data_IF_908564235394
#
_entry.id   IF_908564235394
#
_cell.length_a   1.000
_cell.length_b   1.000
_cell.length_c   1.000
_cell.angle_alpha   90.00
_cell.angle_beta   90.00
_cell.angle_gamma   90.00
#
_symmetry.space_group_name_H-M   'P 1'
#
loop_
_entity.id
_entity.type
_entity.pdbx_description
1 polymer ?
#
# COMPACT_ATOMS: atom_id res chain seq x y z
N UNK A 1 16.58 -1.81 -19.68
CA UNK A 1 16.22 -2.74 -20.99
C UNK A 1 14.89 -2.97 -20.74
N UNK A 2 14.08 -3.03 -21.67
CA UNK A 2 12.64 -3.97 -21.69
C UNK A 2 12.79 -5.63 -21.81
N UNK A 3 13.06 -6.43 -20.89
CA UNK A 3 12.95 -7.83 -20.90
C UNK A 3 11.60 -8.06 -21.54
N UNK A 4 11.87 -8.41 -22.46
CA UNK A 4 10.82 -9.19 -23.37
C UNK A 4 10.30 -9.81 -22.80
N UNK A 5 8.82 -10.05 -22.07
CA UNK A 5 8.35 -10.94 -21.74
C UNK A 5 8.04 -12.27 -22.20
N UNK A 6 8.42 -13.59 -21.49
CA UNK A 6 7.59 -14.82 -21.87
C UNK A 6 5.88 -14.60 -21.83
N UNK A 7 4.97 -14.84 -22.39
CA UNK A 7 3.72 -14.41 -22.59
C UNK A 7 2.96 -15.86 -21.32
N UNK A 8 2.50 -15.00 -20.83
CA UNK A 8 1.93 -16.27 -19.72
C UNK A 8 0.76 -16.56 -20.66
N UNK A 9 1.10 -17.94 -20.09
CA UNK A 9 -0.71 -18.64 -20.77
C UNK A 9 -1.58 -18.34 -19.98
N UNK A 10 -2.87 -18.65 -21.35
CA UNK A 10 -4.25 -18.09 -21.02
C UNK A 10 -4.46 -18.65 -19.75
N UNK A 11 -4.68 -20.46 -19.82
CA UNK A 11 -5.02 -20.91 -18.51
C UNK A 11 -4.53 -20.33 -16.86
N UNK A 12 -2.62 -20.08 -16.90
CA UNK A 12 -2.07 -19.47 -15.97
C UNK A 12 -2.72 -18.14 -15.38
N UNK A 13 -3.03 -16.97 -16.27
CA UNK A 13 -3.95 -15.65 -16.28
C UNK A 13 -5.97 -15.92 -16.05
N UNK A 14 -5.89 -16.84 -16.50
CA UNK A 14 -7.31 -17.25 -15.78
C UNK A 14 -8.16 -17.21 -14.21
N UNK A 15 -6.68 -18.24 -14.06
CA UNK A 15 -6.67 -19.14 -12.97
C UNK A 15 -6.21 -17.74 -11.59
N UNK A 16 -5.24 -17.05 -12.15
CA UNK A 16 -5.12 -15.94 -11.47
C UNK A 16 -6.29 -15.40 -11.00
N UNK A 17 -7.06 -14.51 -12.49
CA UNK A 17 -8.17 -13.69 -11.93
C UNK A 17 -9.49 -14.25 -11.39
N UNK A 18 -9.48 -15.31 -11.56
CA UNK A 18 -10.52 -16.36 -10.45
C UNK A 18 -9.95 -16.04 -8.98
N UNK A 19 -8.98 -16.49 -8.57
CA UNK A 19 -8.54 -16.07 -7.31
C UNK A 19 -8.29 -14.91 -6.63
N UNK A 20 -8.27 -13.96 -7.65
CA UNK A 20 -8.15 -12.10 -7.32
C UNK A 20 -9.84 -11.62 -7.05
N UNK A 21 -10.61 -11.89 -8.30
CA UNK A 21 -11.66 -11.74 -8.02
C UNK A 21 -12.75 -12.48 -6.84
N UNK A 22 -12.10 -13.49 -6.14
CA UNK A 22 -12.51 -14.22 -5.16
C UNK A 22 -11.91 -13.38 -3.94
N UNK A 23 -10.94 -13.24 -4.34
CA UNK A 23 -10.36 -12.62 -3.14
C UNK A 23 -11.06 -10.76 -2.60
N UNK A 24 -10.74 -10.05 -3.96
CA UNK A 24 -11.38 -9.05 -3.91
C UNK A 24 -13.05 -8.91 -3.98
N UNK A 25 -13.96 -9.42 -3.56
CA UNK A 25 -15.29 -10.29 -3.16
C UNK A 25 -15.08 -10.31 -1.73
N UNK A 26 -14.37 -11.08 -1.24
CA UNK A 26 -14.22 -11.38 -0.19
C UNK A 26 -13.34 -10.63 0.93
N UNK A 27 -14.14 -9.16 1.40
CA UNK A 27 -13.26 -8.19 2.41
C UNK A 27 -14.09 -8.61 3.32
N UNK A 28 -12.90 -8.13 4.70
CA UNK A 28 -13.40 -7.68 5.73
C UNK A 28 -14.19 -6.71 6.33
N UNK A 29 -15.35 -6.07 5.55
CA UNK A 29 -15.95 -5.50 5.53
C UNK A 29 -17.71 -5.55 5.16
N UNK A 30 -18.32 -5.05 5.66
CA UNK A 30 -20.51 -4.93 5.41
C UNK A 30 -20.61 -3.49 5.12
N UNK A 31 -22.10 -3.50 4.05
CA UNK A 31 -22.30 -2.77 3.86
C UNK A 31 -22.07 -1.66 2.91
N UNK A 32 -21.98 -0.43 3.15
CA UNK A 32 -21.46 0.47 1.60
C UNK A 32 -20.06 0.06 1.86
N UNK A 33 -19.29 0.20 2.79
CA UNK A 33 -17.98 -0.12 2.84
C UNK A 33 -17.73 -1.22 2.18
N UNK A 34 -18.14 -2.35 2.39
CA UNK A 34 -18.03 -3.73 1.10
C UNK A 34 -18.24 -3.59 -0.09
N UNK A 35 -18.98 -2.63 -0.36
CA UNK A 35 -19.25 -2.42 -1.77
C UNK A 35 -18.05 -1.64 -2.57
N UNK A 36 -17.93 -0.23 -1.92
CA UNK A 36 -16.21 0.22 -2.28
C UNK A 36 -15.03 -0.28 -2.20
N UNK A 37 -15.07 -1.18 -0.83
CA UNK A 37 -13.64 -2.38 -0.97
C UNK A 37 -13.86 -3.46 -2.32
N UNK A 38 -14.82 -3.89 -2.35
CA UNK A 38 -15.01 -4.88 -3.66
C UNK A 38 -14.86 -4.39 -4.88
N UNK A 39 -15.79 -3.28 -5.36
CA UNK A 39 -15.54 -2.65 -6.67
C UNK A 39 -13.94 -2.44 -6.74
N UNK A 40 -13.31 -1.47 -5.63
CA UNK A 40 -11.91 -1.13 -5.65
C UNK A 40 -11.16 -2.41 -5.71
N UNK A 41 -11.18 -3.30 -5.50
CA UNK A 41 -10.27 -4.65 -5.52
C UNK A 41 -10.89 -5.24 -6.63
N UNK A 42 -12.01 -4.91 -7.44
CA UNK A 42 -12.24 -5.41 -9.11
C UNK A 42 -11.26 -4.13 -9.76
N UNK A 43 -11.60 -3.04 -9.70
CA UNK A 43 -10.29 -2.42 -10.16
C UNK A 43 -8.95 -2.81 -10.47
N UNK A 44 -8.13 -3.23 -9.69
CA UNK A 44 -6.93 -3.63 -9.53
C UNK A 44 -6.94 -5.02 -10.10
N UNK A 45 -7.99 -5.77 -9.72
CA UNK A 45 -7.94 -6.87 -10.72
C UNK A 45 -7.67 -7.38 -12.25
N UNK A 46 -8.62 -5.76 -12.49
CA UNK A 46 -8.82 -5.45 -14.08
C UNK A 46 -7.41 -4.70 -14.44
N UNK A 47 -7.00 -4.16 -13.57
CA UNK A 47 -5.50 -3.28 -14.20
C UNK A 47 -4.70 -4.63 -14.35
N UNK A 48 -4.25 -5.43 -13.17
CA UNK A 48 -3.67 -6.53 -13.40
C UNK A 48 -3.93 -7.80 -14.54
N UNK A 49 -5.17 -7.67 -15.02
CA UNK A 49 -5.54 -8.30 -16.39
C UNK A 49 -4.80 -7.81 -17.81
N UNK A 50 -5.03 -6.29 -17.52
CA UNK A 50 -4.35 -5.52 -18.48
C UNK A 50 -3.63 -5.83 -18.76
N UNK A 51 -2.25 -5.99 -17.35
CA UNK A 51 -1.11 -6.16 -17.31
C UNK A 51 -0.70 -7.20 -17.96
N UNK A 52 -1.21 -8.37 -17.55
CA UNK A 52 -0.90 -9.98 -18.48
C UNK A 52 -1.39 -10.05 -19.69
N UNK A 53 -2.34 -9.30 -20.63
CA UNK A 53 -2.49 -9.10 -21.81
C UNK A 53 -3.45 -10.46 -22.11
N UNK A 54 -4.19 -10.69 -21.87
CA UNK A 54 -5.14 -11.88 -21.75
C UNK A 54 -6.85 -11.72 -21.71
N UNK A 55 -6.92 -11.48 -22.98
CA UNK A 55 -8.28 -11.08 -22.97
C UNK A 55 -9.52 -11.84 -21.88
N UNK A 56 -9.07 -13.37 -21.80
CA UNK A 56 -9.80 -14.20 -21.43
C UNK A 56 -10.06 -13.83 -19.78
N UNK A 57 -8.74 -13.42 -19.66
CA UNK A 57 -9.05 -13.19 -17.65
C UNK A 57 -9.58 -11.90 -17.53
N UNK A 58 -9.86 -10.73 -18.16
CA UNK A 58 -10.93 -9.71 -17.89
C UNK A 58 -11.91 -9.88 -18.09
N UNK A 59 -12.65 -11.16 -19.08
CA UNK A 59 -14.15 -11.55 -18.81
C UNK A 59 -14.27 -12.31 -17.36
N UNK A 60 -13.61 -12.89 -16.80
CA UNK A 60 -13.89 -12.77 -15.14
C UNK A 60 -14.00 -12.26 -14.43
N UNK A 61 -13.67 -10.97 -14.77
CA UNK A 61 -14.11 -9.46 -14.16
C UNK A 61 -15.43 -9.03 -14.56
N UNK A 62 -15.83 -8.86 -16.06
CA UNK A 62 -16.76 -8.55 -16.32
C UNK A 62 -18.07 -9.63 -15.78
N UNK A 63 -17.82 -11.24 -15.69
CA UNK A 63 -19.02 -11.69 -15.02
C UNK A 63 -19.30 -11.52 -13.57
N UNK A 64 -17.73 -11.55 -12.73
CA UNK A 64 -17.97 -10.80 -11.57
C UNK A 64 -18.74 -9.24 -11.14
N UNK A 65 -18.84 -8.58 -12.07
CA UNK A 65 -19.58 -7.49 -11.89
C UNK A 65 -20.57 -7.27 -12.34
N UNK A 66 -20.95 -8.53 -13.10
CA UNK A 66 -22.79 -8.66 -13.89
C UNK A 66 -23.21 -9.37 -12.75
N UNK A 67 -22.67 -10.35 -11.89
CA UNK A 67 -23.22 -11.28 -11.00
C UNK A 67 -23.07 -10.60 -9.67
N UNK A 68 -22.46 -9.84 -9.82
CA UNK A 68 -22.54 -8.64 -7.80
C UNK A 68 -23.01 -7.88 -8.27
N UNK A 69 -24.86 -7.40 -7.38
CA UNK A 69 -25.26 -6.30 -7.50
C UNK A 69 -24.44 -5.30 -6.58
N UNK A 70 -23.56 -4.62 -6.49
CA UNK A 70 -23.62 -3.65 -5.86
C UNK A 70 -24.02 -2.34 -5.75
N UNK A 71 -23.93 -2.10 -4.29
CA UNK A 71 -24.50 -0.70 -3.86
C UNK A 71 -23.39 0.63 -4.41
N UNK A 72 -23.81 1.79 -4.31
CA UNK A 72 -23.38 2.83 -4.56
C UNK A 72 -21.47 2.74 -4.04
N UNK A 73 -20.93 2.94 -4.95
CA UNK A 73 -19.14 2.83 -5.08
C UNK A 73 -18.39 3.95 -5.28
N UNK A 74 -19.04 5.43 -5.89
CA UNK A 74 -18.59 6.15 -5.90
C UNK A 74 -17.35 6.33 -6.86
N UNK A 75 -16.01 7.10 -6.20
CA UNK A 75 -15.01 7.12 -6.84
C UNK A 75 -13.90 5.91 -7.19
N UNK A 76 -14.73 4.84 -6.51
CA UNK A 76 -14.16 3.48 -6.62
C UNK A 76 -14.71 3.05 -8.40
N UNK A 77 -16.16 2.66 -8.09
CA UNK A 77 -17.28 2.91 -9.37
C UNK A 77 -16.75 3.35 -10.82
N UNK A 78 -15.81 4.19 -10.28
CA UNK A 78 -15.46 5.13 -11.64
C UNK A 78 -14.13 5.26 -12.22
N UNK A 79 -13.30 4.50 -11.15
CA UNK A 79 -12.20 3.80 -11.58
C UNK A 79 -11.95 2.99 -12.24
N UNK A 80 -13.27 1.57 -11.61
CA UNK A 80 -12.95 0.22 -12.14
C UNK A 80 -13.30 0.68 -13.86
N UNK A 81 -14.97 1.70 -14.10
CA UNK A 81 -15.12 1.94 -15.09
C UNK A 81 -13.90 2.54 -16.70
N UNK A 82 -12.79 3.61 -15.45
CA UNK A 82 -11.99 3.89 -16.17
C UNK A 82 -10.94 2.87 -16.54
N UNK A 83 -10.60 1.49 -16.02
CA UNK A 83 -9.73 0.75 -16.03
C UNK A 83 -10.06 -0.18 -17.01
N UNK A 84 -11.43 -0.77 -17.27
CA UNK A 84 -12.14 -1.17 -18.07
C UNK A 84 -12.10 -0.69 -19.58
N UNK A 85 -12.31 0.32 -19.65
CA UNK A 85 -12.48 1.30 -21.09
C UNK A 85 -11.29 1.29 -21.51
N UNK A 86 -9.48 0.80 -21.03
CA UNK A 86 -8.38 0.47 -21.32
C UNK A 86 -8.39 -0.77 -22.42
N UNK A 87 -9.32 -1.70 -22.32
CA UNK A 87 -9.99 -2.64 -23.13
C UNK A 87 -11.03 -2.55 -24.09
N UNK A 88 -11.63 -1.13 -24.17
CA UNK A 88 -12.79 -1.10 -24.63
C UNK A 88 -13.86 -0.65 -24.31
N UNK A 89 -14.87 -0.88 -24.72
CA UNK A 89 -16.28 -0.41 -24.54
C UNK A 89 -16.71 -0.82 -22.89
N UNK A 90 -16.92 -0.19 -22.31
CA UNK A 90 -17.26 -0.27 -20.95
C UNK A 90 -18.67 -0.89 -21.04
N UNK A 91 -19.27 -2.30 -20.79
CA UNK A 91 -20.49 -2.81 -20.84
C UNK A 91 -21.36 -2.17 -19.34
N UNK A 92 -22.68 -1.93 -19.59
CA UNK A 92 -23.69 -1.47 -19.38
C UNK A 92 -24.06 -1.43 -17.61
N UNK A 93 -23.93 -2.99 -17.64
CA UNK A 93 -24.04 -3.34 -16.61
C UNK A 93 -22.68 -3.04 -15.07
N UNK A 94 -21.45 -2.42 -15.41
CA UNK A 94 -20.81 -1.51 -14.59
C UNK A 94 -21.72 -0.77 -13.22
N UNK A 95 -21.07 -1.13 -12.39
CA UNK A 95 -21.63 0.25 -11.73
C UNK A 95 -20.99 1.79 -12.38
N UNK A 96 -22.22 2.53 -11.93
CA UNK A 96 -22.02 4.52 -12.23
C UNK A 96 -21.29 4.48 -10.96
N UNK A 97 -21.27 6.11 -11.11
CA UNK A 97 -20.41 6.83 -10.25
C UNK A 97 -21.66 7.54 -9.70
N UNK A 98 -21.63 7.00 -7.89
CA UNK A 98 -22.93 7.19 -7.43
C UNK A 98 -22.26 7.47 -6.00
N UNK A 99 -22.48 8.20 -5.18
CA UNK A 99 -22.07 8.70 -4.04
C UNK A 99 -22.72 7.43 -3.16
N UNK A 100 -21.57 6.97 -2.24
CA UNK A 100 -21.64 6.18 -1.04
C UNK A 100 -22.90 6.77 0.00
N UNK A 101 -23.70 6.08 -0.01
CA UNK A 101 -24.74 6.56 0.87
C UNK A 101 -24.79 6.81 1.99
N UNK A 102 -23.55 6.43 3.03
CA UNK A 102 -23.35 7.31 4.08
C UNK A 102 -21.95 6.57 4.42
N UNK A 103 -21.31 7.44 5.32
CA UNK A 103 -19.91 7.76 5.92
C UNK A 103 -20.39 6.28 7.05
N UNK A 104 -19.43 5.15 6.70
CA UNK A 104 -19.15 3.98 7.60
C UNK A 104 -18.61 3.95 8.82
N UNK A 105 -19.44 4.42 10.40
CA UNK A 105 -19.08 4.92 11.77
C UNK A 105 -18.45 5.76 12.02
N UNK A 106 -18.51 6.36 13.12
CA UNK A 106 -17.73 6.92 14.13
C UNK A 106 -16.49 6.73 13.88
N UNK A 107 -15.44 6.81 14.14
CA UNK A 107 -13.65 6.89 13.96
C UNK A 107 -13.68 6.20 15.73
N UNK A 108 -13.67 4.78 16.03
CA UNK A 108 -13.34 4.54 17.32
C UNK A 108 -12.10 4.91 18.20
N UNK A 109 -12.60 5.01 19.37
CA UNK A 109 -11.92 6.02 20.49
C UNK A 109 -10.06 5.45 20.29
N UNK A 110 -10.01 3.96 20.21
CA UNK A 110 -8.85 3.85 20.00
C UNK A 110 -7.95 4.43 18.63
N UNK A 111 -8.43 4.21 17.18
CA UNK A 111 -8.09 4.90 16.13
C UNK A 111 -7.72 6.11 16.22
N UNK A 112 -8.85 7.39 16.60
CA UNK A 112 -8.56 8.24 17.23
C UNK A 112 -7.32 8.69 17.97
N UNK A 113 -6.93 8.11 18.90
CA UNK A 113 -6.08 7.78 20.11
C UNK A 113 -4.34 7.29 19.57
N UNK A 114 -4.52 6.22 18.77
CA UNK A 114 -3.58 5.96 17.72
C UNK A 114 -3.22 7.05 16.67
N UNK A 115 -3.98 7.96 15.81
CA UNK A 115 -3.63 8.89 14.48
C UNK A 115 -3.10 10.00 15.77
N UNK A 116 -3.88 10.02 17.02
CA UNK A 116 -3.23 11.19 17.04
C UNK A 116 -1.24 11.06 17.98
N UNK A 117 -1.71 9.52 17.95
CA UNK A 117 0.16 9.45 18.61
C UNK A 117 1.06 9.21 17.82
N UNK A 118 0.58 8.54 16.27
CA UNK A 118 1.33 9.04 15.25
C UNK A 118 1.56 9.87 14.57
N UNK A 119 0.52 11.33 14.92
CA UNK A 119 0.88 13.01 14.23
C UNK A 119 1.88 13.37 15.71
N UNK A 120 1.81 13.09 17.13
CA UNK A 120 2.79 13.91 18.10
C UNK A 120 4.15 13.04 17.50
N UNK A 121 4.41 11.74 17.39
CA UNK A 121 5.52 11.52 16.89
C UNK A 121 6.23 12.02 15.51
N UNK A 122 5.25 11.88 14.64
CA UNK A 122 5.96 13.07 13.66
C UNK A 122 6.25 14.08 13.71
N UNK A 123 5.62 14.89 15.03
CA UNK A 123 5.80 16.42 15.15
C UNK A 123 6.88 16.45 16.06
N UNK A 124 7.42 15.49 16.69
CA UNK A 124 8.17 15.55 17.38
C UNK A 124 9.60 15.22 16.81
N UNK A 125 9.62 13.92 15.32
CA UNK A 125 10.71 14.18 14.85
C UNK A 125 11.15 15.17 14.00
N UNK A 126 10.02 16.37 13.70
CA UNK A 126 10.43 17.21 13.05
C UNK A 126 10.92 18.26 13.74
N UNK A 127 11.13 18.25 14.85
CA UNK A 127 12.32 19.31 15.72
C UNK A 127 13.46 19.05 15.97
N UNK A 128 14.22 18.77 14.66
CA UNK A 128 15.57 18.04 14.69
C UNK A 128 16.51 19.27 15.09
N UNK A 129 17.34 19.38 15.87
CA UNK A 129 18.03 20.78 16.38
C UNK A 129 19.45 20.19 15.12
N UNK A 130 19.33 21.59 13.95
CA UNK A 130 20.92 22.03 13.94
C UNK A 130 21.48 20.69 12.49
N UNK A 131 20.18 19.95 11.74
CA UNK A 131 21.23 19.26 10.40
C UNK A 131 20.93 19.98 9.03
N UNK A 132 22.18 19.43 8.63
CA UNK A 132 22.04 20.17 7.08
C UNK A 132 21.16 19.35 5.78
N UNK A 133 20.70 20.17 5.01
CA UNK A 133 19.78 19.79 3.82
C UNK A 133 20.44 18.77 3.13
N UNK A 134 20.99 17.47 3.32
CA UNK A 134 21.20 16.81 2.84
C UNK A 134 20.25 16.05 2.36
N UNK A 135 19.34 16.30 1.21
CA UNK A 135 18.38 15.74 0.35
C UNK A 135 19.47 14.84 -0.77
N UNK A 136 20.42 14.98 -0.74
CA UNK A 136 21.12 14.17 -2.05
C UNK A 136 21.33 13.16 -1.68
N UNK A 137 21.54 11.64 -0.56
CA UNK A 137 22.22 10.87 -0.60
C UNK A 137 20.55 9.67 -1.73
N UNK A 138 19.34 9.64 -1.52
CA UNK A 138 18.73 8.94 -1.97
C UNK A 138 18.08 9.40 -3.31
N UNK A 139 18.38 10.74 -3.23
CA UNK A 139 17.60 11.33 -4.91
C UNK A 139 18.71 11.53 -6.05
N UNK A 140 19.74 11.83 -5.52
CA UNK A 140 21.02 12.09 -6.28
C UNK A 140 20.40 13.43 -7.23
N UNK A 141 21.93 14.73 -7.47
CA UNK A 141 21.56 15.28 -8.51
C UNK A 141 21.67 15.08 -10.05
N UNK A 142 21.19 13.81 -9.80
CA UNK A 142 21.61 13.10 -11.57
C UNK A 142 19.99 13.27 -11.63
N UNK A 143 20.25 12.48 -12.97
CA UNK A 143 18.64 11.83 -13.63
C UNK A 143 17.99 10.95 -12.84
N UNK A 144 16.46 11.54 -13.22
CA UNK A 144 15.68 10.80 -12.04
C UNK A 144 15.68 9.19 -11.72
N UNK A 145 16.32 8.45 -10.97
CA UNK A 145 16.73 6.93 -10.57
C UNK A 145 15.03 5.82 -11.31
N UNK A 146 15.77 5.19 -11.53
CA UNK A 146 14.40 4.26 -12.42
C UNK A 146 14.10 3.77 -10.59
N UNK A 147 12.78 2.67 -10.84
CA UNK A 147 12.35 2.09 -9.43
C UNK A 147 12.73 1.18 -8.82
N UNK A 148 14.10 0.28 -9.71
CA UNK A 148 14.80 -0.18 -9.61
C UNK A 148 16.18 0.31 -8.28
N UNK A 149 16.53 0.89 -9.04
CA UNK A 149 17.67 2.03 -8.48
C UNK A 149 17.23 2.33 -7.06
N UNK A 150 16.17 2.87 -7.04
CA UNK A 150 14.93 3.33 -5.63
C UNK A 150 14.98 2.27 -4.60
N UNK A 151 14.51 1.52 -5.33
CA UNK A 151 14.20 -0.19 -4.43
C UNK A 151 15.51 -0.45 -3.61
N UNK A 152 16.50 -0.92 -4.38
CA UNK A 152 18.03 -1.06 -4.04
C UNK A 152 18.17 -0.12 -3.12
N UNK A 153 18.53 1.42 -2.88
CA UNK A 153 18.73 2.25 -2.13
C UNK A 153 17.82 2.08 -1.04
N UNK A 154 16.65 2.20 -1.23
CA UNK A 154 15.52 1.94 -0.01
C UNK A 154 15.91 0.17 0.88
N UNK A 155 16.43 -0.29 0.12
CA UNK A 155 16.94 -2.05 1.04
C UNK A 155 17.37 -1.62 2.73
N UNK A 156 17.93 -0.71 2.60
CA UNK A 156 18.52 -0.04 4.13
C UNK A 156 17.75 0.38 4.84
N UNK A 157 16.89 0.69 4.65
CA UNK A 157 15.82 1.40 5.31
C UNK A 157 14.26 1.03 5.89
N UNK A 158 14.60 -1.11 4.90
CA UNK A 158 13.43 -1.46 5.21
C UNK A 158 13.93 -2.99 6.27
N UNK A 159 13.68 -3.12 6.92
CA UNK A 159 13.77 -4.41 7.68
C UNK A 159 14.32 -6.02 7.85
N UNK A 160 13.61 -6.02 6.75
CA UNK A 160 13.70 -7.70 6.01
C UNK A 160 13.59 -7.31 4.60
N UNK A 161 14.49 -6.77 4.00
CA UNK A 161 14.99 -6.17 2.73
C UNK A 161 14.79 -8.02 1.73
N UNK A 162 14.16 -7.99 0.38
CA UNK A 162 14.64 -8.79 0.20
C UNK A 162 15.02 -8.38 -1.54
N UNK A 163 15.57 -8.99 -2.14
CA UNK A 163 15.89 -8.57 -3.29
C UNK A 163 14.82 -8.75 -4.56
N UNK A 164 14.84 -7.66 -5.14
CA UNK A 164 14.04 -7.55 -6.35
C UNK A 164 14.26 -7.67 -7.44
N UNK A 165 15.96 -8.12 -7.77
CA UNK A 165 15.83 -8.46 -9.16
C UNK A 165 15.00 -8.74 -10.05
N UNK A 166 14.29 -9.62 -9.81
CA UNK A 166 12.89 -10.26 -10.62
C UNK A 166 11.56 -8.94 -10.85
N UNK A 167 11.73 -8.07 -10.17
CA UNK A 167 10.40 -6.56 -10.35
C UNK A 167 10.57 -6.39 -11.87
N UNK A 168 9.32 -6.50 -11.94
CA UNK A 168 9.27 -5.65 -13.42
C UNK A 168 8.38 -4.61 -13.27
N UNK A 169 8.84 -3.57 -14.17
CA UNK A 169 7.69 -2.41 -14.64
C UNK A 169 6.75 -2.43 -15.55
N UNK A 170 5.67 -1.93 -14.94
CA UNK A 170 4.66 -1.70 -16.61
C UNK A 170 4.89 -0.42 -16.64
N UNK A 171 4.18 -0.42 -18.44
CA UNK A 171 4.01 0.98 -18.45
C UNK A 171 3.88 1.84 -17.89
N UNK A 172 3.17 3.16 -18.12
CA UNK A 172 2.38 4.53 -17.45
C UNK A 172 0.87 4.10 -17.64
N UNK A 173 0.35 4.12 -16.87
CA UNK A 173 -1.19 3.87 -16.84
C UNK A 173 -1.69 5.36 -16.60
N UNK A 174 -2.50 5.95 -17.41
CA UNK A 174 -3.11 7.15 -17.45
C UNK A 174 -3.77 7.61 -15.80
N UNK A 175 -3.48 8.71 -15.52
CA UNK A 175 -3.96 9.19 -14.16
C UNK A 175 -5.33 8.62 -13.69
N UNK A 176 -5.26 8.08 -12.21
CA UNK A 176 -6.64 7.82 -11.70
C UNK A 176 -7.15 6.28 -12.09
N UNK A 177 -6.35 5.25 -13.10
CA UNK A 177 -6.46 3.76 -12.86
C UNK A 177 -5.89 3.32 -12.27
N UNK A 178 -4.64 3.03 -11.77
CA UNK A 178 -4.03 2.42 -10.38
C UNK A 178 -4.13 3.10 -9.29
N UNK A 179 -5.01 2.80 -8.15
CA UNK A 179 -4.54 3.32 -6.67
C UNK A 179 -3.35 2.43 -6.09
N UNK A 180 -3.12 0.57 -6.66
CA UNK A 180 -2.29 0.39 -6.20
C UNK A 180 -0.78 -0.03 -7.23
N UNK A 181 0.28 0.09 -7.13
CA UNK A 181 1.57 -0.03 -7.61
C UNK A 181 2.44 -1.04 -7.46
N UNK A 182 2.19 -1.93 -6.96
CA UNK A 182 2.91 -3.16 -6.77
C UNK A 182 1.56 -4.92 -6.61
N UNK A 183 2.06 -5.57 -7.84
CA UNK A 183 1.06 -6.96 -8.42
C UNK A 183 2.33 -8.14 -8.04
N UNK A 184 2.00 -9.17 -7.87
CA UNK A 184 2.26 -10.57 -8.23
C UNK A 184 1.52 -10.97 -8.86
N UNK A 185 1.98 -11.08 -10.01
CA UNK A 185 0.98 -11.59 -11.39
C UNK A 185 1.74 -13.19 -11.31
N UNK A 186 1.17 -13.93 -12.37
CA UNK A 186 1.64 -15.61 -12.81
C UNK A 186 3.18 -15.59 -13.17
N UNK A 187 3.23 -14.43 -13.77
CA UNK A 187 4.84 -13.36 -14.33
C UNK A 187 5.76 -13.87 -13.34
N UNK A 188 5.32 -13.00 -12.16
CA UNK A 188 6.08 -12.66 -11.53
C UNK A 188 5.84 -11.15 -10.07
N UNK A 189 6.46 -10.37 -9.64
CA UNK A 189 6.29 -9.03 -9.10
C UNK A 189 6.57 -8.31 -9.99
N UNK A 190 5.21 -7.13 -10.22
CA UNK A 190 4.78 -6.04 -10.64
C UNK A 190 5.20 -4.96 -10.25
N UNK A 191 6.23 -3.87 -10.39
CA UNK A 191 5.52 -2.38 -10.07
C UNK A 191 4.35 -2.22 -11.37
N UNK A 192 3.43 -0.91 -10.92
CA UNK A 192 2.81 -0.15 -11.97
C UNK A 192 3.66 1.22 -12.02
N UNK A 193 3.82 1.58 -13.20
CA UNK A 193 4.53 2.99 -12.82
C UNK A 193 3.35 3.78 -12.84
N UNK A 194 3.21 5.11 -12.55
CA UNK A 194 2.50 6.07 -12.36
C UNK A 194 2.84 7.10 -12.98
N UNK A 195 1.87 8.28 -13.79
CA UNK A 195 2.34 9.35 -14.05
C UNK A 195 2.91 10.29 -12.75
N UNK A 196 3.55 11.41 -12.73
CA UNK A 196 4.46 11.47 -11.64
C UNK A 196 3.40 12.74 -10.87
N UNK A 197 2.51 12.38 -10.11
CA UNK A 197 1.50 13.04 -9.05
C UNK A 197 2.29 14.23 -7.94
N UNK A 198 3.43 13.33 -7.06
CA UNK A 198 3.92 13.91 -6.02
C UNK A 198 5.20 14.32 -6.89
N UNK A 199 6.05 15.30 -6.21
CA UNK A 199 7.53 16.00 -6.07
C UNK A 199 8.28 14.59 -5.80
N UNK A 200 9.59 14.71 -6.25
CA UNK A 200 10.37 13.49 -6.97
C UNK A 200 10.78 13.00 -5.44
N UNK A 201 10.95 13.76 -4.66
CA UNK A 201 11.54 13.22 -3.05
C UNK A 201 10.35 12.46 -2.49
N UNK A 202 8.82 13.01 -2.58
CA UNK A 202 8.23 11.74 -1.73
C UNK A 202 7.82 10.72 -2.80
N UNK A 203 7.74 10.67 -4.08
CA UNK A 203 7.97 9.45 -4.90
C UNK A 203 9.21 8.67 -4.77
N UNK A 204 9.92 9.28 -4.44
CA UNK A 204 11.43 7.92 -4.35
C UNK A 204 11.50 7.61 -2.98
N UNK A 205 10.78 8.18 -1.64
CA UNK A 205 10.79 7.70 -0.37
C UNK A 205 9.52 6.63 -0.33
N UNK A 206 8.26 7.00 -1.40
CA UNK A 206 7.31 6.29 -1.23
C UNK A 206 7.73 5.04 -2.12
N UNK A 207 8.89 5.01 -3.22
CA UNK A 207 8.71 3.96 -4.16
C UNK A 207 9.97 3.17 -3.13
N UNK A 208 11.00 3.93 -2.36
CA UNK A 208 11.78 3.06 -2.13
C UNK A 208 11.57 1.98 -0.36
N UNK A 209 10.72 2.73 0.49
CA UNK A 209 10.17 2.46 1.31
C UNK A 209 8.97 1.64 1.30
N UNK A 210 7.53 2.55 0.65
CA UNK A 210 6.70 1.76 1.31
C UNK A 210 6.38 0.83 -0.28
N UNK A 211 6.08 1.06 -1.08
CA UNK A 211 6.02 0.23 -2.15
C UNK A 211 7.63 -1.07 -2.36
N UNK A 212 8.45 -0.75 -1.53
CA UNK A 212 9.22 -1.63 -1.17
C UNK A 212 9.00 -2.46 -0.32
N UNK A 213 8.29 -2.13 1.06
CA UNK A 213 7.66 -3.28 2.19
C UNK A 213 7.06 -3.99 1.03
N UNK A 214 6.01 -3.51 0.86
CA UNK A 214 4.71 -4.61 -0.36
C UNK A 214 5.24 -5.22 -1.01
N UNK A 215 7.09 -4.72 -1.68
CA UNK A 215 7.41 -5.99 -2.34
C UNK A 215 8.27 -7.52 -1.66
N UNK A 216 8.20 -6.73 -0.50
CA UNK A 216 9.29 -7.56 0.98
C UNK A 216 8.20 -8.56 1.21
N UNK A 217 6.88 -8.08 1.97
CA UNK A 217 5.50 -8.71 2.20
C UNK A 217 5.50 -9.87 0.78
N UNK A 218 5.23 -9.67 -0.31
CA UNK A 218 4.84 -10.43 -0.98
C UNK A 218 5.78 -11.30 -1.52
N UNK A 219 7.45 -11.21 -1.87
CA UNK A 219 8.31 -11.76 -1.95
C UNK A 219 8.35 -13.03 -0.63
N UNK A 220 7.89 -12.47 0.95
CA UNK A 220 8.01 -13.47 2.19
C UNK A 220 6.56 -15.05 1.95
N UNK A 221 6.02 -14.58 0.80
CA UNK A 221 4.75 -15.32 0.77
C UNK A 221 4.58 -16.26 -0.11
N UNK A 222 4.17 -17.53 0.22
CA UNK A 222 4.49 -18.61 -0.96
C UNK A 222 3.79 -18.52 -2.17
N UNK A 223 4.56 -18.60 -3.23
CA UNK A 223 3.51 -18.01 -4.75
C UNK A 223 2.46 -18.46 -5.07
N UNK A 224 1.74 -19.55 -4.30
CA UNK A 224 0.40 -19.99 -4.66
C UNK A 224 -0.87 -18.57 -3.55
N UNK A 225 -0.20 -18.05 -2.89
CA UNK A 225 -1.16 -17.34 -1.97
C UNK A 225 -1.17 -15.72 -2.29
N UNK A 226 -0.80 -15.21 -3.54
CA UNK A 226 -0.80 -13.10 -3.73
C UNK A 226 -2.06 -13.07 -3.58
N UNK A 227 -3.29 -13.33 -4.19
CA UNK A 227 -4.22 -12.75 -4.16
C UNK A 227 -5.12 -12.71 -2.55
N UNK A 228 -4.53 -13.57 -1.80
CA UNK A 228 -4.38 -13.47 -0.28
C UNK A 228 -3.64 -12.07 0.42
N UNK A 229 -2.75 -11.35 -0.11
CA UNK A 229 -2.28 -10.55 0.62
C UNK A 229 -2.55 -9.37 -0.58
N UNK A 230 -3.12 -9.08 -1.59
CA UNK A 230 -3.41 -8.19 -2.50
C UNK A 230 -4.68 -7.45 -2.02
N UNK A 231 -5.51 -8.49 -1.54
CA UNK A 231 -6.85 -8.51 -1.59
C UNK A 231 -7.43 -8.57 0.16
N UNK A 232 -8.69 -8.06 0.40
CA UNK A 232 -9.68 -7.93 1.66
C UNK A 232 -8.38 -8.00 3.08
N UNK A 233 -8.22 -8.94 3.64
CA UNK A 233 -8.15 -8.83 4.97
C UNK A 233 -6.16 -8.54 5.06
N UNK A 234 -5.77 -9.06 3.95
CA UNK A 234 -4.35 -9.64 3.85
C UNK A 234 -3.60 -8.27 3.11
N UNK A 235 -4.28 -7.25 2.92
CA UNK A 235 -4.13 -6.00 1.68
C UNK A 235 -4.13 -4.97 3.46
N UNK A 236 -4.57 -4.75 4.43
CA UNK A 236 -4.67 -4.68 5.68
C UNK A 236 -3.07 -4.93 6.34
N UNK A 237 -2.84 -6.17 6.32
CA UNK A 237 -1.93 -6.33 6.88
C UNK A 237 -0.25 -6.35 6.04
N UNK A 238 -1.19 -5.71 4.71
CA UNK A 238 0.39 -4.94 3.82
C UNK A 238 0.57 -3.92 4.09
N UNK A 239 -0.57 -3.33 4.04
CA UNK A 239 -0.46 -1.63 4.72
C UNK A 239 0.03 -0.78 5.84
N UNK A 240 -0.62 -2.11 6.96
CA UNK A 240 0.08 -2.03 8.65
C UNK A 240 1.57 -2.44 8.34
N UNK A 241 1.99 -3.60 7.69
CA UNK A 241 3.60 -3.57 7.00
C UNK A 241 4.22 -2.35 7.03
N UNK A 242 3.61 -1.86 5.92
CA UNK A 242 4.46 -0.66 5.13
C UNK A 242 4.17 0.55 5.63
N UNK A 243 3.42 0.73 6.67
CA UNK A 243 3.50 1.68 7.67
C UNK A 243 4.31 1.53 8.54
N UNK A 244 4.35 0.48 9.34
CA UNK A 244 5.52 -0.16 10.48
C UNK A 244 6.98 -0.14 9.66
N UNK A 245 7.03 0.05 8.76
CA UNK A 245 8.53 0.22 8.19
C UNK A 245 8.73 1.69 7.96
N UNK A 246 7.84 2.28 7.65
CA UNK A 246 7.69 3.76 7.74
C UNK A 246 8.00 4.72 9.01
N UNK A 247 7.38 4.13 9.78
CA UNK A 247 7.46 4.81 11.40
C UNK A 247 8.60 3.90 11.65
N UNK A 248 9.47 2.95 11.52
CA UNK A 248 10.79 2.57 11.85
C UNK A 248 11.94 3.76 10.89
N UNK A 249 11.69 3.91 9.77
CA UNK A 249 12.59 4.54 9.04
C UNK A 249 12.79 5.81 9.35
N UNK A 250 11.79 6.09 9.91
CA UNK A 250 11.84 7.95 10.01
C UNK A 250 12.44 8.24 11.23
N UNK A 251 11.90 7.13 12.59
CA UNK A 251 13.27 6.93 13.81
C UNK A 251 14.68 6.53 13.46
N UNK A 252 15.16 6.11 12.38
CA UNK A 252 16.41 5.96 12.39
C UNK A 252 16.73 6.70 11.30
N UNK A 253 16.14 7.38 10.40
CA UNK A 253 16.42 8.42 9.89
C UNK A 253 17.15 9.89 10.69
N UNK A 254 15.88 9.99 11.27
CA UNK A 254 16.14 10.95 12.91
C UNK A 254 17.69 10.87 13.18
N UNK A 255 17.69 9.38 13.75
CA UNK A 255 19.01 9.08 14.25
C UNK A 255 20.12 9.01 13.80
N UNK A 256 20.27 9.18 12.52
CA UNK A 256 21.16 9.22 11.59
C UNK A 256 20.80 10.78 10.41
N UNK A 257 20.59 11.57 11.55
CA UNK A 257 20.66 12.98 11.27
C UNK A 257 20.32 13.28 9.54
N UNK A 258 19.52 12.43 9.08
CA UNK A 258 18.92 12.74 7.66
C UNK A 258 17.65 13.38 7.48
N UNK A 259 17.59 14.59 7.96
CA UNK A 259 16.05 15.41 7.76
C UNK A 259 15.11 15.33 7.23
N UNK A 260 15.54 15.44 5.61
CA UNK A 260 14.90 15.16 4.69
C UNK A 260 14.01 13.85 4.49
N UNK A 261 14.74 13.19 4.17
CA UNK A 261 14.23 11.46 4.48
C UNK A 261 12.91 11.39 5.80
N UNK A 262 13.31 12.21 6.66
CA UNK A 262 12.28 12.59 7.67
C UNK A 262 11.61 13.10 7.86
N UNK A 263 11.35 13.78 7.01
CA UNK A 263 10.60 15.35 6.58
C UNK A 263 8.94 14.20 5.28
N UNK A 264 9.92 13.25 4.35
CA UNK A 264 9.04 13.16 3.80
C UNK A 264 8.62 11.73 4.25
N UNK A 265 8.74 11.27 4.81
CA UNK A 265 8.41 9.79 5.54
C UNK A 265 7.19 10.66 6.60
N UNK A 266 7.34 11.22 7.50
CA UNK A 266 6.30 11.94 8.67
C UNK A 266 5.29 12.66 7.29
N UNK A 267 5.55 13.09 6.39
CA UNK A 267 4.29 13.73 5.67
C UNK A 267 3.36 12.38 5.36
N UNK A 268 4.03 11.78 4.94
CA UNK A 268 3.33 9.89 4.28
C UNK A 268 2.39 9.59 5.13
N UNK A 269 3.36 9.49 6.90
CA UNK A 269 2.17 8.94 7.89
C UNK A 269 1.40 9.55 8.72
N UNK A 270 1.92 11.36 8.68
CA UNK A 270 0.76 12.15 8.71
C UNK A 270 -0.49 12.15 8.33
N UNK A 271 -0.39 12.06 6.40
CA UNK A 271 -1.69 12.53 5.47
C UNK A 271 -2.43 10.90 6.21
N UNK A 272 -1.82 9.61 6.51
CA UNK A 272 -2.33 8.47 6.44
C UNK A 272 -2.98 8.17 7.99
N UNK A 273 -2.38 9.12 8.78
CA UNK A 273 -2.93 9.59 10.07
C UNK A 273 -4.10 10.58 9.99
N UNK A 274 -4.36 11.58 9.24
CA UNK A 274 -5.53 11.90 9.16
C UNK A 274 -6.61 11.23 8.46
N UNK A 275 -6.79 10.21 7.30
CA UNK A 275 -7.49 9.41 7.01
C UNK A 275 -8.96 9.04 7.80
N UNK A 276 -8.56 8.55 9.22
CA UNK A 276 -9.64 8.28 9.68
C UNK A 276 -10.86 9.54 10.11
N UNK A 277 -10.40 10.60 10.05
CA UNK A 277 -10.82 12.04 9.91
C UNK A 277 -11.87 12.06 8.67
N UNK A 278 -11.93 11.44 7.46
CA UNK A 278 -12.42 11.19 6.51
C UNK A 278 -11.84 11.84 5.23
N UNK A 279 -10.91 12.26 5.45
CA UNK A 279 -9.96 13.49 4.55
C UNK A 279 -9.43 12.02 3.25
N UNK A 280 -9.28 12.51 2.00
CA UNK A 280 -8.49 11.72 1.04
C UNK A 280 -9.60 10.97 0.15
N UNK A 281 -10.81 10.82 0.95
CA UNK A 281 -11.98 9.66 0.07
C UNK A 281 -12.13 8.37 0.94
N UNK A 282 -11.43 8.34 2.45
CA UNK A 282 -11.47 7.39 3.34
C UNK A 282 -12.42 7.59 4.58
N UNK A 283 -13.32 8.29 4.05
CA UNK A 283 -14.63 7.85 4.77
C UNK A 283 -15.81 7.10 4.47
N UNK A 284 -15.29 6.28 3.46
CA UNK A 284 -15.98 5.59 2.79
C UNK A 284 -15.09 4.15 3.42
N UNK A 285 -14.27 4.07 3.73
CA UNK A 285 -13.59 2.89 4.20
C UNK A 285 -12.80 3.16 5.19
N UNK A 286 -13.53 2.99 6.91
CA UNK A 286 -13.05 3.17 7.52
C UNK A 286 -12.12 1.82 8.31
N UNK A 287 -12.32 0.69 7.81
CA UNK A 287 -11.40 -0.79 7.89
C UNK A 287 -10.42 -0.68 7.67
N UNK A 288 -9.96 0.37 6.23
CA UNK A 288 -8.70 0.26 5.79
C UNK A 288 -7.92 1.69 6.37
N UNK A 289 -8.49 2.69 6.98
CA UNK A 289 -8.30 3.84 7.69
C UNK A 289 -7.44 3.55 8.83
N UNK A 290 -8.44 2.53 9.67
CA UNK A 290 -7.99 1.85 10.87
C UNK A 290 -6.62 1.35 10.70
N UNK A 291 -6.94 0.18 9.42
CA UNK A 291 -5.21 -0.63 9.84
C UNK A 291 -3.90 0.47 8.89
N UNK A 292 -3.89 1.16 8.75
CA UNK A 292 -2.91 2.22 8.60
C UNK A 292 -2.65 3.06 9.72
N UNK A 293 -3.34 2.95 11.27
CA UNK A 293 -2.58 3.40 12.52
C UNK A 293 -2.98 3.12 13.51
N UNK A 294 -3.61 1.61 13.73
CA UNK A 294 -3.88 0.88 14.61
C UNK A 294 -2.58 -0.25 14.30
N UNK A 295 -2.77 -0.91 12.91
CA UNK A 295 -2.37 -2.05 12.44
C UNK A 295 -0.66 -1.82 12.43
N UNK A 296 0.12 -1.09 12.50
CA UNK A 296 1.47 -0.45 12.23
C UNK A 296 1.86 -0.10 13.70
N UNK A 297 1.14 -0.32 14.94
CA UNK A 297 1.34 0.00 15.82
C UNK A 297 1.38 -1.85 16.71
N UNK A 298 0.44 -2.42 16.55
CA UNK A 298 -0.02 -3.45 16.67
C UNK A 298 1.21 -4.28 16.62
N UNK A 299 1.67 -4.51 14.72
CA UNK A 299 3.32 -4.77 14.40
C UNK A 299 4.74 -4.56 15.20
N UNK A 300 4.32 -3.23 15.41
CA UNK A 300 5.61 -3.16 16.14
C UNK A 300 5.64 -3.19 17.83
N UNK A 301 4.23 -3.29 18.44
CA UNK A 301 4.17 -3.58 19.92
C UNK A 301 4.01 -5.23 19.91
N UNK A 302 4.00 -6.21 18.96
CA UNK A 302 4.38 -7.33 18.93
C UNK A 302 2.55 -8.07 18.88
N UNK A 303 1.70 -7.70 19.16
CA UNK A 303 0.29 -8.22 19.46
C UNK A 303 -0.25 -8.40 18.38
N UNK A 304 0.39 -8.28 16.94
CA UNK A 304 -0.22 -8.91 15.47
C UNK A 304 0.64 -9.51 15.20
N UNK A 305 0.46 -11.16 14.90
CA UNK A 305 1.50 -12.29 14.59
C UNK A 305 1.31 -12.67 13.17
N UNK A 306 0.35 -11.97 11.87
CA UNK A 306 0.23 -12.28 10.82
C UNK A 306 1.38 -12.14 10.07
N UNK A 307 2.39 -11.49 10.03
CA UNK A 307 3.54 -11.54 9.25
C UNK A 307 4.45 -12.38 8.48
N UNK A 308 4.62 -13.06 7.45
CA UNK A 308 4.57 -14.37 7.33
C UNK A 308 6.85 -14.03 7.83
N UNK A 309 7.71 -15.38 7.92
CA UNK A 309 8.52 -15.45 8.03
C UNK A 309 9.08 -14.82 9.28
N UNK A 310 10.54 -13.88 8.37
CA UNK A 310 11.13 -13.01 9.04
C UNK A 310 11.16 -11.22 9.45
N UNK A 311 9.72 -11.45 8.65
CA UNK A 311 9.65 -9.59 8.65
C UNK A 311 8.94 -9.37 9.82
N UNK A 312 8.20 -9.78 11.09
CA UNK A 312 7.84 -9.65 12.12
C UNK A 312 9.19 -9.64 13.06
N UNK A 313 9.33 -10.56 12.89
CA UNK A 313 10.85 -10.47 13.90
C UNK A 313 11.73 -9.69 13.88
N UNK A 314 12.41 -9.19 12.38
CA UNK A 314 13.37 -8.34 12.00
C UNK A 314 12.55 -6.80 12.05
N UNK A 315 11.33 -6.60 11.58
CA UNK A 315 10.85 -5.17 12.01
C UNK A 315 10.50 -4.78 13.70
N UNK A 316 10.58 -5.92 14.69
CA UNK A 316 10.49 -5.43 15.99
C UNK A 316 11.62 -5.31 16.52
N UNK A 317 12.71 -5.79 16.13
CA UNK A 317 14.21 -5.74 16.44
C UNK A 317 14.34 -4.60 15.89
N UNK A 318 14.51 -4.09 14.83
CA UNK A 318 14.88 -2.73 14.22
C UNK A 318 14.11 -1.68 15.22
N UNK A 319 12.59 -1.89 15.79
CA UNK A 319 11.31 -0.89 16.19
C UNK A 319 12.39 -0.70 18.04
N UNK A 320 12.80 -1.83 18.46
CA UNK A 320 13.32 -1.86 19.65
C UNK A 320 14.15 -1.35 19.80
N UNK A 321 15.61 -1.40 18.69
CA UNK A 321 16.55 -0.61 18.67
C UNK A 321 16.42 0.92 18.61
N UNK A 322 15.60 1.31 17.79
CA UNK A 322 15.25 2.66 17.35
C UNK A 322 14.54 3.14 18.84
N UNK A 323 13.48 2.24 19.48
CA UNK A 323 12.97 3.16 20.32
C UNK A 323 14.39 2.92 21.96
N UNK A 324 15.12 2.26 21.76
CA UNK A 324 15.92 2.95 23.03
C UNK A 324 16.64 4.14 22.40
N UNK A 325 16.87 4.48 21.54
CA UNK A 325 18.23 5.84 21.42
C UNK A 325 17.10 6.67 20.68
N UNK A 326 15.85 6.83 20.52
CA UNK A 326 15.10 7.93 20.05
C UNK A 326 14.01 8.39 20.92
N UNK A 327 13.87 9.41 21.91
CA UNK A 327 13.00 9.77 22.64
C UNK A 327 11.53 10.06 21.98
N UNK A 328 11.11 10.25 20.88
CA UNK A 328 10.02 10.02 20.55
C UNK A 328 9.42 8.69 19.73
N UNK A 329 10.60 7.94 19.66
CA UNK A 329 10.17 6.47 19.48
C UNK A 329 9.83 5.48 20.71
N UNK A 330 10.67 6.08 22.15
CA UNK A 330 10.17 5.58 23.14
C UNK A 330 9.00 5.83 23.63
N UNK A 331 8.71 6.92 23.30
CA UNK A 331 7.06 7.40 23.40
C UNK A 331 6.06 7.07 23.17
N UNK A 332 6.19 6.89 21.75
CA UNK A 332 5.53 5.78 20.88
C UNK A 332 5.18 4.54 21.60
N UNK A 333 6.33 3.94 21.86
CA UNK A 333 6.67 2.71 22.44
C UNK A 333 5.38 2.28 23.97
N UNK A 334 5.53 3.09 24.61
CA UNK A 334 5.37 3.08 25.67
C UNK A 334 3.30 3.30 25.34
N UNK A 335 3.17 4.34 24.85
CA UNK A 335 1.87 4.25 24.35
C UNK A 335 0.74 2.98 23.32
N UNK A 336 2.16 2.28 23.01
CA UNK A 336 1.35 1.13 21.60
C UNK A 336 1.14 0.03 23.14
N UNK A 337 2.15 0.07 24.11
CA UNK A 337 1.46 -0.71 25.52
C UNK A 337 0.22 -0.58 25.88
N UNK A 338 -0.44 0.35 25.51
CA UNK A 338 -1.66 1.12 26.58
C UNK A 338 -3.13 0.50 25.16
N UNK A 339 -2.63 0.49 23.73
CA UNK A 339 -3.39 0.35 22.74
C UNK A 339 -3.49 -1.12 22.53
N UNK A 340 -2.69 -2.16 22.90
CA UNK A 340 -2.43 -4.04 22.61
C UNK A 340 -3.17 -4.02 23.67
#
# INVERSE_FOLDING_TARGET
MSVATAPVSSPAAVRWAHAAVAAALGVPATGSEQSVWAVRGLAETALGCLLLRVPEALWIVDDAVRDARFGPAGAAAARLRRVRALAGPVPPFYPEESEPAVPVRAVDADVAAAAAALRRYCAALGDLPGVRHDADELWGGGPAPSAHALLARGAVLRPSAYDHAGVRTSPAFPPGTAWRTWFRLPHGPVLVERPPVAPAPARAVWRAVHDGAHLDHLAALPPAAPAVAEYGAGLLTAEAYAMAVEIVAAAEAWWTGRAGLVRELCKGIAERAGRPSGDGGFGALPSLASAYVLGPLRLLGGADRTLPGRLGPDLRTRWRRVAALVPSAAELDRRMGALC
#
